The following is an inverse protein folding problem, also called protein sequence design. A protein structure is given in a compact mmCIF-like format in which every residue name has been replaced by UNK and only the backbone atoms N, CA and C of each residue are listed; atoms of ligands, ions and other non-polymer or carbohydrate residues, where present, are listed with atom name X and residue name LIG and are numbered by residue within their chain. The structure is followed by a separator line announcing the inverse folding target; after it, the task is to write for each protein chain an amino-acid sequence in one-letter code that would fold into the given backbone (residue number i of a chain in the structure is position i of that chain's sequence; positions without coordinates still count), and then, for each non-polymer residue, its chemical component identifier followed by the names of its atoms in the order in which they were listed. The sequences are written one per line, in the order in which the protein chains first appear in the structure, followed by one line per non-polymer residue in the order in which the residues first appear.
data_IF_823573941449
#
_entry.id   IF_823573941449
#
_cell.length_a   1.000
_cell.length_b   1.000
_cell.length_c   1.000
_cell.angle_alpha   90.00
_cell.angle_beta   90.00
_cell.angle_gamma   90.00
#
_symmetry.space_group_name_H-M   'P 1'
#
loop_
_entity.id
_entity.type
_entity.pdbx_description
1 polymer ?
#
# COMPACT_ATOMS: atom_id res chain seq x y z
N UNK A 1 30.34 -77.98 19.23
CA UNK A 1 29.79 -79.28 19.58
C UNK A 1 29.33 -79.08 20.74
N UNK A 2 27.69 -79.60 20.30
CA UNK A 2 26.43 -80.05 21.71
C UNK A 2 26.89 -79.13 22.46
N UNK A 3 25.15 -78.54 23.51
CA UNK A 3 24.06 -79.25 23.29
C UNK A 3 23.26 -77.84 24.64
N UNK A 4 22.19 -77.97 23.87
CA UNK A 4 21.21 -78.03 25.05
C UNK A 4 20.86 -76.85 26.06
N UNK A 5 19.93 -76.50 26.01
CA UNK A 5 18.00 -76.61 25.87
C UNK A 5 17.63 -76.26 27.27
N UNK A 6 16.30 -75.38 27.14
CA UNK A 6 15.46 -74.92 27.44
C UNK A 6 15.29 -74.55 29.03
N UNK A 7 13.95 -73.19 29.05
CA UNK A 7 12.99 -73.68 29.80
C UNK A 7 13.04 -72.38 31.17
N UNK A 8 12.07 -71.14 30.97
CA UNK A 8 10.79 -70.54 31.75
C UNK A 8 11.46 -71.06 33.34
N UNK A 9 11.24 -69.62 34.12
CA UNK A 9 10.33 -69.45 34.97
C UNK A 9 9.91 -67.84 35.16
N UNK A 10 8.31 -67.73 35.22
CA UNK A 10 8.35 -66.25 35.51
C UNK A 10 8.41 -65.62 37.01
N UNK A 11 9.35 -64.24 36.87
CA UNK A 11 8.98 -63.63 38.62
C UNK A 11 7.92 -62.39 37.84
N UNK A 12 7.00 -62.04 38.33
CA UNK A 12 6.63 -60.79 38.29
C UNK A 12 6.91 -59.64 39.17
N UNK A 13 7.27 -58.58 38.23
CA UNK A 13 8.39 -56.80 38.68
C UNK A 13 7.38 -55.78 37.95
N UNK A 14 6.48 -55.41 38.77
CA UNK A 14 5.56 -53.71 37.86
C UNK A 14 6.72 -53.26 37.81
N UNK A 15 7.22 -52.34 36.92
CA UNK A 15 7.66 -51.31 36.77
C UNK A 15 6.75 -49.97 35.94
N UNK A 16 6.50 -49.46 37.00
CA UNK A 16 5.88 -47.95 36.19
C UNK A 16 6.05 -47.48 34.66
N UNK A 17 4.99 -47.45 34.19
CA UNK A 17 5.46 -46.91 33.13
C UNK A 17 4.87 -44.82 33.22
N UNK A 18 6.46 -44.21 33.20
CA UNK A 18 6.05 -42.70 33.20
C UNK A 18 6.02 -42.61 31.95
N UNK A 19 4.47 -41.69 32.15
CA UNK A 19 4.57 -41.25 31.09
C UNK A 19 4.90 -39.79 30.87
N UNK A 20 6.16 -40.09 29.56
CA UNK A 20 6.51 -38.48 29.70
C UNK A 20 5.07 -37.77 28.97
N UNK A 21 4.48 -37.43 29.73
CA UNK A 21 4.13 -35.79 29.08
C UNK A 21 4.81 -35.41 28.11
N UNK A 22 4.73 -35.44 26.51
CA UNK A 22 4.97 -34.05 25.60
C UNK A 22 4.26 -33.43 25.92
N UNK A 23 4.72 -32.00 27.14
CA UNK A 23 4.61 -30.80 26.51
C UNK A 23 5.39 -29.81 25.33
N UNK A 24 4.44 -30.16 24.74
CA UNK A 24 5.19 -29.47 23.56
C UNK A 24 4.58 -29.41 22.31
N UNK A 25 2.81 -28.63 22.61
CA UNK A 25 2.42 -28.55 21.37
C UNK A 25 1.08 -27.73 21.16
N UNK A 26 1.18 -27.37 22.69
CA UNK A 26 -0.53 -26.36 23.05
C UNK A 26 0.14 -24.91 22.62
N UNK A 27 1.22 -24.48 22.00
CA UNK A 27 1.90 -23.17 21.97
C UNK A 27 1.65 -22.40 20.74
N UNK A 28 1.66 -23.30 20.07
CA UNK A 28 1.86 -22.81 18.52
C UNK A 28 0.43 -23.19 17.48
N UNK A 29 -0.59 -23.30 18.15
CA UNK A 29 -2.35 -23.26 17.96
C UNK A 29 -2.70 -21.42 18.53
N UNK A 30 -2.15 -20.34 18.13
CA UNK A 30 -2.35 -19.84 16.47
C UNK A 30 -2.14 -18.50 16.62
N UNK A 31 -0.62 -18.10 16.64
CA UNK A 31 -0.02 -16.63 16.53
C UNK A 31 -0.77 -16.15 15.21
N UNK A 32 -1.74 -15.35 15.35
CA UNK A 32 -2.44 -14.20 14.37
C UNK A 32 -1.69 -13.44 13.55
N UNK A 33 -1.71 -13.33 12.42
CA UNK A 33 -0.80 -12.37 11.34
C UNK A 33 -1.05 -11.06 12.18
N UNK A 34 0.01 -10.36 12.61
CA UNK A 34 0.36 -8.84 12.83
C UNK A 34 -0.57 -7.61 12.14
N UNK A 35 -1.69 -7.96 11.55
CA UNK A 35 -2.26 -6.72 10.65
C UNK A 35 -2.58 -5.53 11.39
N UNK A 36 -2.83 -4.71 10.52
CA UNK A 36 -3.39 -3.59 10.86
C UNK A 36 -5.09 -4.18 11.28
N UNK A 37 -5.21 -2.59 12.53
CA UNK A 37 -6.74 -2.80 12.78
C UNK A 37 -7.43 -4.30 13.56
N UNK A 38 -6.37 -5.18 13.58
CA UNK A 38 -6.86 -6.91 13.78
C UNK A 38 -7.61 -6.72 15.74
N UNK A 39 -6.96 -5.88 16.07
CA UNK A 39 -7.37 -6.00 17.61
C UNK A 39 -8.46 -4.63 17.86
N UNK A 40 -8.38 -3.57 16.77
CA UNK A 40 -8.96 -2.03 16.93
C UNK A 40 -10.54 -2.43 17.43
N UNK A 41 -11.43 -2.00 18.20
CA UNK A 41 -13.20 -2.12 18.85
C UNK A 41 -13.36 -1.27 17.12
N UNK A 42 -14.51 -2.12 16.84
CA UNK A 42 -15.84 -1.65 15.68
C UNK A 42 -16.11 0.01 15.89
N UNK A 43 -15.85 0.60 14.85
CA UNK A 43 -16.35 1.60 14.81
C UNK A 43 -16.77 2.25 13.22
N UNK A 44 -17.62 3.59 12.84
CA UNK A 44 -17.83 3.66 11.95
C UNK A 44 -16.41 4.68 11.13
N UNK A 45 -15.74 4.82 12.06
CA UNK A 45 -14.23 5.59 11.36
C UNK A 45 -13.11 4.34 10.68
N UNK A 46 -13.09 3.06 10.99
CA UNK A 46 -12.24 2.04 10.13
C UNK A 46 -13.25 1.70 8.69
N UNK A 47 -12.11 1.08 8.27
CA UNK A 47 -12.54 1.00 6.98
C UNK A 47 -14.06 -0.03 6.57
N UNK A 48 -14.86 0.44 5.72
CA UNK A 48 -16.29 0.16 5.52
C UNK A 48 -16.43 -1.31 5.47
N UNK A 49 -15.47 -2.02 4.47
CA UNK A 49 -14.70 -3.76 4.34
C UNK A 49 -14.91 -4.26 5.90
N UNK A 50 -14.30 -3.73 6.72
CA UNK A 50 -13.52 -3.98 7.90
C UNK A 50 -15.00 -3.99 8.71
N UNK A 51 -16.71 -3.40 8.79
CA UNK A 51 -17.74 -3.65 9.60
C UNK A 51 -18.16 -4.52 8.35
N UNK A 52 -18.43 -3.71 6.98
CA UNK A 52 -19.80 -4.64 6.68
C UNK A 52 -19.72 -5.72 5.99
N UNK A 53 -18.54 -6.49 6.27
CA UNK A 53 -17.92 -7.78 5.81
C UNK A 53 -18.07 -8.86 7.01
N UNK A 54 -18.28 -8.29 8.76
CA UNK A 54 -18.64 -8.99 9.98
C UNK A 54 -19.87 -9.04 9.93
N UNK A 55 -20.62 -10.05 9.67
CA UNK A 55 -21.97 -10.10 9.92
C UNK A 55 -22.63 -9.13 11.16
N UNK A 56 -22.30 -9.58 12.28
CA UNK A 56 -22.51 -8.96 13.27
C UNK A 56 -22.92 -7.57 13.34
N UNK A 57 -21.57 -6.83 12.67
CA UNK A 57 -21.29 -5.90 12.47
C UNK A 57 -22.51 -4.52 11.31
N UNK A 58 -22.02 -5.60 10.39
CA UNK A 58 -23.49 -5.36 8.57
C UNK A 58 -24.88 -5.36 9.74
N UNK A 59 -25.47 -6.27 10.28
CA UNK A 59 -26.84 -6.50 11.32
C UNK A 59 -27.09 -4.99 12.30
N UNK A 60 -25.83 -4.20 12.88
CA UNK A 60 -25.76 -3.12 13.14
C UNK A 60 -26.42 -2.02 12.44
N UNK A 61 -25.51 -2.42 11.12
CA UNK A 61 -25.41 -0.98 10.03
C UNK A 61 -26.79 -1.31 9.56
N UNK A 62 -27.32 -2.04 9.24
CA UNK A 62 -29.20 -2.41 8.46
C UNK A 62 -29.81 -2.21 9.71
N UNK A 63 -29.78 -2.33 10.68
CA UNK A 63 -30.77 -2.22 12.13
C UNK A 63 -31.09 -0.88 11.95
N UNK A 64 -30.08 0.41 11.63
CA UNK A 64 -30.05 1.89 12.20
C UNK A 64 -30.49 2.70 10.79
N UNK A 65 -30.29 1.54 9.73
CA UNK A 65 -30.43 2.54 7.91
C UNK A 65 -30.99 0.89 7.33
N UNK A 66 -32.19 0.72 7.41
CA UNK A 66 -32.64 -0.39 6.67
C UNK A 66 -32.62 -0.30 5.09
N UNK A 67 -31.86 -1.27 4.25
CA UNK A 67 -31.44 -1.54 3.30
C UNK A 67 -30.50 -0.67 2.64
N UNK A 68 -30.18 0.23 3.51
CA UNK A 68 -28.91 1.15 3.24
C UNK A 68 -27.40 0.33 2.11
N UNK A 69 -27.50 -1.24 2.38
CA UNK A 69 -26.25 -1.56 1.93
C UNK A 69 -26.47 -1.85 0.37
N UNK A 70 -27.56 -2.35 0.60
CA UNK A 70 -28.59 -2.40 -1.09
C UNK A 70 -28.39 -1.32 -2.30
N UNK A 71 -28.33 0.17 -1.53
CA UNK A 71 -28.18 0.87 -2.43
C UNK A 71 -26.58 0.97 -2.62
N UNK A 72 -25.74 0.54 -2.30
CA UNK A 72 -23.72 0.58 -2.58
C UNK A 72 -23.87 -0.59 -3.92
N UNK A 73 -23.13 0.32 -4.81
CA UNK A 73 -22.91 -0.52 -6.12
C UNK A 73 -21.45 -1.36 -5.45
N UNK A 74 -21.78 -2.97 -6.52
CA UNK A 74 -20.73 -3.72 -6.00
C UNK A 74 -19.80 -3.24 -6.16
N UNK A 75 -18.68 -2.47 -6.98
CA UNK A 75 -17.73 -2.12 -7.41
C UNK A 75 -17.19 -1.75 -5.75
N UNK A 76 -18.26 -0.84 -5.29
CA UNK A 76 -17.45 -0.07 -4.03
C UNK A 76 -17.33 -1.34 -2.80
N UNK A 77 -18.38 -2.24 -2.98
CA UNK A 77 -18.31 -3.01 -1.64
C UNK A 77 -18.34 -4.34 -2.00
N UNK A 78 -17.25 -4.75 -2.91
CA UNK A 78 -16.58 -6.01 -3.34
C UNK A 78 -16.86 -6.99 -1.84
N UNK A 79 -16.57 -8.64 -1.65
CA UNK A 79 -16.63 -9.26 -0.68
C UNK A 79 -15.36 -10.39 -0.51
N UNK A 80 -14.26 -9.51 -2.15
CA UNK A 80 -13.30 -10.21 -2.12
C UNK A 80 -12.10 -9.31 -2.42
N UNK A 81 -10.91 -8.92 -1.75
CA UNK A 81 -9.59 -8.55 -2.36
C UNK A 81 -9.50 -8.28 -4.21
N UNK A 82 -9.43 -6.86 -4.31
CA UNK A 82 -9.63 -5.47 -4.02
C UNK A 82 -11.02 -5.25 -3.95
N UNK A 83 -10.64 -3.93 -2.69
CA UNK A 83 -12.43 -3.91 -2.41
C UNK A 83 -11.85 -1.78 -2.37
N UNK A 84 -12.90 -1.13 -3.23
CA UNK A 84 -12.77 0.17 -2.44
C UNK A 84 -13.24 0.31 -1.88
N UNK A 85 -14.30 -0.13 -0.67
CA UNK A 85 -14.55 -0.49 0.87
C UNK A 85 -13.05 -0.24 1.61
N UNK A 86 -11.96 -0.34 1.32
CA UNK A 86 -11.22 -0.63 2.33
C UNK A 86 -10.34 0.59 2.02
N UNK A 87 -10.32 1.42 1.34
CA UNK A 87 -10.19 2.97 1.16
C UNK A 87 -10.83 4.41 1.77
N UNK A 88 -12.14 3.29 2.17
CA UNK A 88 -13.26 4.87 2.56
C UNK A 88 -13.74 4.34 4.03
N UNK A 89 -14.06 4.60 5.28
CA UNK A 89 -14.59 4.70 6.32
C UNK A 89 -16.18 4.03 6.16
N UNK A 90 -16.53 3.44 6.76
CA UNK A 90 -18.12 3.23 7.06
C UNK A 90 -18.84 4.87 6.95
N UNK A 91 -18.15 5.50 7.78
CA UNK A 91 -19.12 7.07 7.79
C UNK A 91 -18.87 7.61 5.97
N UNK A 92 -18.00 7.95 5.48
CA UNK A 92 -17.87 8.18 4.19
C UNK A 92 -18.90 7.27 3.29
N UNK A 93 -18.66 5.93 3.42
CA UNK A 93 -19.62 4.87 2.59
C UNK A 93 -20.90 5.47 2.71
N UNK A 94 -21.54 5.55 4.11
CA UNK A 94 -22.70 5.92 4.03
C UNK A 94 -23.12 7.26 3.59
N UNK A 95 -22.06 8.03 3.65
CA UNK A 95 -22.54 9.94 3.79
C UNK A 95 -22.72 9.71 1.64
N UNK A 96 -21.76 8.89 1.02
CA UNK A 96 -22.13 8.53 -0.37
C UNK A 96 -23.16 8.10 -0.75
N UNK A 97 -24.04 7.44 0.10
CA UNK A 97 -25.79 7.32 -0.12
C UNK A 97 -26.93 7.78 0.80
N UNK A 98 -26.07 9.34 0.80
CA UNK A 98 -27.20 10.29 1.52
C UNK A 98 -27.61 9.76 2.95
N UNK A 99 -26.61 8.95 3.50
CA UNK A 99 -26.95 9.45 5.56
C UNK A 99 -26.27 10.39 6.13
N UNK A 100 -26.94 11.06 6.37
CA UNK A 100 -26.52 12.49 7.67
C UNK A 100 -26.02 12.09 8.69
N UNK A 101 -25.27 12.37 9.50
CA UNK A 101 -24.51 12.65 10.85
C UNK A 101 -25.68 13.10 11.98
N UNK A 102 -26.47 11.59 11.89
CA UNK A 102 -27.55 12.36 13.14
C UNK A 102 -27.65 10.74 14.02
N UNK A 103 -28.98 11.40 15.01
CA UNK A 103 -29.39 10.39 16.21
C UNK A 103 -29.10 8.57 16.03
N UNK A 104 -29.65 8.30 14.83
CA UNK A 104 -29.05 7.09 14.62
C UNK A 104 -27.96 6.46 14.09
N UNK A 105 -26.76 7.87 13.72
CA UNK A 105 -26.10 7.59 13.46
C UNK A 105 -25.29 7.41 14.64
N UNK A 106 -24.88 8.24 15.60
CA UNK A 106 -24.70 8.45 17.06
C UNK A 106 -24.78 7.05 17.88
N UNK A 107 -26.39 6.35 17.89
CA UNK A 107 -26.87 5.20 18.07
C UNK A 107 -25.89 3.93 17.52
N UNK A 108 -25.83 3.68 16.11
CA UNK A 108 -25.04 2.99 15.62
C UNK A 108 -23.48 2.75 16.10
N UNK A 109 -22.92 3.88 15.88
CA UNK A 109 -21.33 3.90 16.21
C UNK A 109 -21.48 3.34 17.91
N UNK A 110 -22.13 3.75 19.03
CA UNK A 110 -22.41 2.71 20.45
C UNK A 110 -22.65 1.44 20.35
N UNK A 111 -23.34 1.17 19.31
CA UNK A 111 -23.16 -0.68 19.14
C UNK A 111 -22.53 -0.64 18.76
N UNK A 112 -21.86 -0.25 17.74
CA UNK A 112 -20.29 -0.95 16.80
C UNK A 112 -19.49 -0.76 18.30
N UNK A 113 -19.30 -0.33 19.03
CA UNK A 113 -18.02 -0.14 19.75
C UNK A 113 -18.50 -0.87 20.81
N UNK A 114 -19.42 -1.27 21.10
CA UNK A 114 -19.74 -2.60 22.12
C UNK A 114 -19.60 -3.75 21.74
N UNK A 115 -19.69 -3.89 20.24
CA UNK A 115 -19.25 -5.23 19.81
C UNK A 115 -18.00 -5.77 20.04
N UNK A 116 -17.94 -6.98 20.48
CA UNK A 116 -16.63 -7.86 20.99
C UNK A 116 -16.29 -8.28 19.36
N UNK A 117 -14.99 -7.80 19.64
CA UNK A 117 -13.75 -8.42 18.59
C UNK A 117 -13.01 -9.88 18.55
N UNK A 118 -13.99 -11.09 18.26
CA UNK A 118 -13.90 -12.35 18.11
C UNK A 118 -12.56 -12.84 17.54
N UNK A 119 -12.01 -14.06 17.44
CA UNK A 119 -10.98 -14.03 17.00
C UNK A 119 -11.04 -14.54 15.62
N UNK A 120 -12.55 -14.92 14.95
CA UNK A 120 -12.68 -14.80 13.97
C UNK A 120 -13.13 -13.47 12.93
N UNK A 121 -12.66 -12.29 13.57
CA UNK A 121 -13.32 -11.38 13.32
C UNK A 121 -11.32 -10.81 12.87
N UNK A 122 -10.72 -11.37 13.62
CA UNK A 122 -9.34 -10.79 13.47
C UNK A 122 -8.63 -11.83 12.46
N UNK A 123 -8.82 -12.70 12.29
CA UNK A 123 -8.76 -13.66 11.27
C UNK A 123 -9.33 -13.06 9.22
N UNK A 124 -10.24 -12.64 9.35
CA UNK A 124 -10.85 -12.07 8.77
C UNK A 124 -10.87 -10.48 8.17
N UNK A 125 -10.18 -9.41 9.02
CA UNK A 125 -9.23 -8.49 9.17
C UNK A 125 -7.84 -9.06 8.27
N UNK A 126 -7.07 -10.16 8.77
CA UNK A 126 -5.54 -10.14 8.41
C UNK A 126 -5.63 -10.99 7.32
N UNK A 127 -6.65 -11.52 6.71
CA UNK A 127 -6.82 -12.35 5.34
C UNK A 127 -6.22 -11.52 4.24
N UNK A 128 -6.18 -10.20 3.95
CA UNK A 128 -5.79 -9.20 3.06
C UNK A 128 -3.85 -8.89 2.56
N UNK A 129 -3.66 -9.61 4.30
CA UNK A 129 -2.29 -9.24 4.21
C UNK A 129 -1.31 -10.75 3.48
N UNK A 130 0.07 -10.47 3.34
CA UNK A 130 0.46 -11.52 2.81
C UNK A 130 1.34 -11.72 3.45
N UNK A 131 1.72 -13.18 4.39
CA UNK A 131 2.60 -13.34 5.20
C UNK A 131 3.21 -15.11 4.60
N UNK A 132 3.02 -15.51 3.50
CA UNK A 132 3.64 -16.36 3.17
C UNK A 132 5.64 -16.06 2.30
N UNK A 133 6.80 -16.75 2.82
CA UNK A 133 7.50 -16.34 2.26
C UNK A 133 7.85 -16.32 0.89
N UNK A 134 8.56 -15.31 -0.11
CA UNK A 134 8.91 -14.97 -1.16
C UNK A 134 10.31 -15.38 -1.47
N UNK A 135 10.74 -15.86 -2.32
CA UNK A 135 11.88 -15.62 -2.44
C UNK A 135 12.39 -15.33 -4.23
N UNK A 136 13.21 -14.51 -4.22
CA UNK A 136 13.77 -13.94 -5.44
C UNK A 136 14.91 -14.36 -6.57
N UNK A 137 14.98 -15.10 -7.24
CA UNK A 137 15.50 -15.12 -8.66
C UNK A 137 16.70 -13.58 -8.89
N UNK A 138 17.35 -13.94 -7.28
CA UNK A 138 18.37 -11.90 -8.02
C UNK A 138 19.47 -12.66 -8.93
N UNK A 139 19.35 -11.21 -10.09
CA UNK A 139 20.54 -11.69 -10.96
C UNK A 139 21.98 -10.92 -10.43
N UNK A 140 23.02 -11.04 -11.20
CA UNK A 140 24.35 -10.70 -11.05
C UNK A 140 24.39 -8.98 -11.10
N UNK A 141 23.26 -8.16 -11.46
CA UNK A 141 23.30 -7.07 -11.68
C UNK A 141 23.77 -6.06 -10.47
N UNK A 142 24.79 -5.00 -10.56
CA UNK A 142 24.96 -4.36 -8.97
C UNK A 142 23.81 -3.62 -8.53
N UNK A 143 22.53 -3.30 -9.23
CA UNK A 143 21.47 -2.57 -8.76
C UNK A 143 20.19 -3.73 -8.84
N UNK A 144 19.75 -3.62 -7.44
CA UNK A 144 18.59 -4.60 -8.10
C UNK A 144 17.04 -3.74 -7.29
N UNK A 145 16.09 -4.18 -8.21
CA UNK A 145 14.52 -3.06 -8.45
C UNK A 145 13.85 -4.22 -7.59
N UNK A 146 13.02 -3.77 -6.55
CA UNK A 146 11.91 -4.57 -6.55
C UNK A 146 10.61 -3.85 -6.48
N UNK A 147 9.82 -4.48 -7.75
CA UNK A 147 8.56 -3.69 -8.27
C UNK A 147 7.50 -4.35 -7.36
N UNK A 148 6.66 -3.58 -6.62
CA UNK A 148 5.47 -3.89 -6.10
C UNK A 148 4.37 -3.43 -6.39
N UNK A 149 3.41 -4.22 -6.36
CA UNK A 149 2.00 -4.03 -7.26
C UNK A 149 1.17 -5.00 -6.39
N UNK A 150 0.94 -5.22 -5.04
CA UNK A 150 -0.26 -5.39 -4.45
C UNK A 150 -1.22 -4.83 -4.69
N UNK A 151 -2.05 -4.92 -4.83
CA UNK A 151 -3.87 -3.96 -4.31
C UNK A 151 -5.11 -4.90 -3.43
N UNK A 152 -5.26 -3.65 -2.47
CA UNK A 152 -6.51 -3.78 -1.50
C UNK A 152 -7.30 -3.20 -1.79
N UNK A 153 -7.08 -1.95 -2.56
CA UNK A 153 -8.21 -1.15 -2.95
C UNK A 153 -8.36 -1.23 -4.14
N UNK A 154 -8.16 0.34 -4.88
CA UNK A 154 -8.76 0.33 -5.92
C UNK A 154 -7.86 -0.32 -7.35
N UNK A 155 -7.88 -1.35 -8.11
CA UNK A 155 -7.21 -1.85 -8.93
C UNK A 155 -7.16 -0.97 -10.14
N UNK A 156 -6.09 -0.07 -10.65
CA UNK A 156 -6.34 0.61 -11.95
C UNK A 156 -5.63 -0.50 -12.92
N UNK A 157 -5.51 -1.47 -13.13
CA UNK A 157 -5.84 -2.61 -14.50
C UNK A 157 -4.75 -2.27 -15.47
N UNK A 158 -5.32 -1.48 -16.66
CA UNK A 158 -4.13 -1.11 -17.36
C UNK A 158 -3.19 -0.56 -16.84
N UNK A 159 -3.32 -0.02 -16.49
CA UNK A 159 -1.81 0.79 -16.11
C UNK A 159 -0.75 0.66 -15.36
N UNK A 160 -1.42 -0.44 -14.72
CA UNK A 160 -0.37 -1.28 -13.87
C UNK A 160 0.18 -2.71 -14.30
N UNK A 161 -0.16 -2.66 -15.51
CA UNK A 161 0.02 -3.72 -16.45
C UNK A 161 1.07 -2.77 -17.07
N UNK A 162 0.83 -1.76 -17.94
CA UNK A 162 1.44 -1.02 -18.91
C UNK A 162 2.98 -0.36 -17.90
N UNK A 163 3.10 0.37 -16.56
CA UNK A 163 3.73 0.22 -15.25
C UNK A 163 4.72 -0.59 -15.53
N UNK A 164 4.59 -1.93 -14.97
CA UNK A 164 5.39 -2.72 -14.92
C UNK A 164 5.92 -3.60 -15.79
N UNK A 165 5.66 -3.67 -17.58
CA UNK A 165 6.28 -3.38 -18.04
C UNK A 165 7.43 -2.05 -18.71
N UNK A 166 6.87 -1.31 -18.69
CA UNK A 166 7.79 0.02 -18.94
C UNK A 166 9.20 0.01 -18.00
N UNK A 167 8.58 -0.05 -16.72
CA UNK A 167 9.73 0.31 -15.38
C UNK A 167 10.57 -1.03 -15.58
N UNK A 168 10.33 -2.35 -15.32
CA UNK A 168 11.25 -3.32 -15.61
C UNK A 168 12.06 -3.09 -17.05
N UNK A 169 11.31 -2.73 -18.21
CA UNK A 169 12.47 -2.63 -19.38
C UNK A 169 13.79 -1.32 -19.36
N UNK A 170 12.76 -0.19 -18.36
CA UNK A 170 13.65 0.88 -18.06
C UNK A 170 14.51 0.22 -17.00
N UNK A 171 14.59 -0.43 -15.64
CA UNK A 171 15.04 -1.29 -14.89
C UNK A 171 16.35 -1.94 -15.83
N UNK A 172 15.82 -2.95 -17.14
CA UNK A 172 16.74 -4.04 -17.48
C UNK A 172 17.61 -2.78 -18.60
N UNK A 173 17.27 -1.72 -19.13
CA UNK A 173 18.11 -0.96 -20.05
C UNK A 173 19.26 -0.22 -19.50
N UNK A 174 19.21 0.20 -17.96
CA UNK A 174 19.99 1.18 -17.25
C UNK A 174 20.85 -0.61 -16.57
N UNK A 175 21.25 -1.88 -16.86
CA UNK A 175 21.42 -2.31 -16.43
C UNK A 175 21.58 -3.13 -14.36
N UNK A 176 19.87 -2.79 -14.29
CA UNK A 176 19.47 -3.60 -13.42
C UNK A 176 18.59 -4.63 -13.37
N UNK A 177 18.74 -5.03 -11.79
CA UNK A 177 18.09 -6.66 -12.03
C UNK A 177 16.57 -6.26 -11.44
N UNK A 178 15.99 -6.77 -11.87
CA UNK A 178 14.49 -6.29 -11.35
C UNK A 178 13.53 -7.86 -11.35
N UNK A 179 12.70 -7.08 -9.53
CA UNK A 179 12.05 -8.68 -8.72
C UNK A 179 10.50 -8.28 -9.27
N UNK A 180 9.41 -8.93 -9.62
CA UNK A 180 8.04 -7.99 -9.50
C UNK A 180 7.32 -9.02 -8.16
N UNK A 181 6.66 -8.30 -7.36
CA UNK A 181 5.26 -9.22 -6.04
C UNK A 181 4.63 -8.43 -6.37
N UNK A 182 3.42 -8.78 -6.33
CA UNK A 182 2.35 -8.68 -5.60
C UNK A 182 2.12 -9.21 -4.12
N UNK A 183 2.89 -9.59 -3.33
CA UNK A 183 2.70 -10.09 -1.81
C UNK A 183 3.42 -9.23 -0.77
N UNK A 184 2.62 -8.92 -0.20
CA UNK A 184 3.40 -7.67 1.05
C UNK A 184 4.63 -9.04 1.99
N UNK A 185 4.73 -10.09 1.86
CA UNK A 185 5.61 -10.81 2.26
C UNK A 185 7.13 -10.71 1.73
N UNK A 186 7.03 -9.62 0.88
CA UNK A 186 7.78 -9.35 -0.08
C UNK A 186 8.67 -7.97 0.73
N UNK A 187 8.28 -7.80 2.03
CA UNK A 187 8.75 -6.51 3.47
C UNK A 187 9.36 -7.46 3.94
N UNK A 188 10.32 -7.67 4.18
CA UNK A 188 10.88 -8.66 5.27
C UNK A 188 12.32 -7.63 4.87
N UNK A 189 12.92 -7.99 6.79
CA UNK A 189 14.54 -7.35 6.43
C UNK A 189 15.24 -7.70 5.66
N UNK A 190 15.45 -9.07 5.86
CA UNK A 190 16.21 -10.09 4.60
C UNK A 190 15.95 -9.38 2.93
N UNK A 191 14.78 -10.05 2.98
CA UNK A 191 14.38 -9.76 1.74
C UNK A 191 14.51 -8.21 1.49
N UNK A 192 14.35 -7.11 1.91
CA UNK A 192 14.36 -5.62 1.13
C UNK A 192 16.01 -5.74 1.17
N UNK A 193 16.90 -6.08 2.05
CA UNK A 193 18.18 -5.91 2.00
C UNK A 193 18.81 -6.30 0.83
N UNK A 194 18.21 -7.18 0.15
CA UNK A 194 18.93 -7.30 -1.41
C UNK A 194 18.28 -6.61 -2.54
N UNK A 195 17.56 -5.44 -2.27
CA UNK A 195 16.61 -4.74 -3.22
C UNK A 195 17.46 -2.80 -2.91
N UNK A 196 17.89 -2.16 -4.38
CA UNK A 196 18.41 -1.08 -3.73
C UNK A 196 17.06 0.08 -4.19
N UNK A 197 16.15 -0.17 -4.95
CA UNK A 197 15.09 0.41 -5.24
C UNK A 197 13.47 -0.54 -4.90
N UNK A 198 12.94 0.40 -4.18
CA UNK A 198 11.40 -0.47 -3.76
C UNK A 198 10.65 0.65 -4.72
N UNK A 199 9.91 0.17 -5.81
CA UNK A 199 9.07 0.37 -6.58
C UNK A 199 7.08 -0.10 -5.98
N UNK A 200 7.04 0.92 -5.55
CA UNK A 200 5.12 1.18 -5.38
C UNK A 200 4.32 1.65 -6.76
N UNK A 201 4.33 0.21 -7.65
CA UNK A 201 3.46 0.50 -8.96
C UNK A 201 2.03 0.41 -8.26
N UNK A 202 0.97 1.78 -8.70
CA UNK A 202 -0.40 1.49 -8.35
C UNK A 202 -1.06 1.23 -7.31
N UNK A 203 0.13 0.72 -6.02
CA UNK A 203 -0.36 0.45 -5.02
C UNK A 203 -1.80 1.13 -4.41
N UNK A 204 -2.66 0.20 -4.14
CA UNK A 204 -3.78 0.90 -3.42
C UNK A 204 -4.37 0.38 -2.11
N UNK A 205 -4.43 0.73 -1.31
CA UNK A 205 -4.97 0.03 -0.08
C UNK A 205 -3.70 0.08 1.16
N UNK A 206 -4.23 -0.51 2.40
CA UNK A 206 -3.48 -1.40 3.33
C UNK A 206 -2.48 -2.57 3.14
N UNK A 207 -1.61 -2.70 2.49
CA UNK A 207 -1.25 -4.05 1.99
C UNK A 207 -0.15 -4.69 2.67
N UNK A 208 0.15 -4.03 3.98
CA UNK A 208 1.49 -4.81 4.79
C UNK A 208 1.18 -4.87 6.30
N UNK A 209 1.52 -5.77 6.85
CA UNK A 209 1.45 -6.16 8.51
C UNK A 209 2.36 -4.97 9.21
N UNK A 210 2.30 -4.36 10.37
CA UNK A 210 2.81 -4.04 11.05
C UNK A 210 4.12 -4.38 11.26
N UNK A 211 4.56 -5.40 11.61
CA UNK A 211 6.10 -5.82 11.31
C UNK A 211 6.47 -5.89 9.60
N UNK A 212 6.22 -5.62 8.67
CA UNK A 212 6.48 -5.67 7.01
C UNK A 212 6.44 -3.77 6.85
N UNK A 213 5.52 -3.34 8.03
CA UNK A 213 5.63 -1.74 7.54
C UNK A 213 7.10 -1.27 8.72
N UNK A 214 7.39 -1.88 9.74
CA UNK A 214 8.27 -1.71 10.70
C UNK A 214 9.65 -1.79 9.95
N UNK A 215 9.75 -2.86 8.94
CA UNK A 215 11.10 -3.60 7.73
C UNK A 215 10.95 -2.82 6.66
N UNK A 216 9.75 -1.73 6.43
CA UNK A 216 10.17 -1.01 5.61
C UNK A 216 10.64 0.37 6.11
N UNK A 217 9.78 1.20 6.94
CA UNK A 217 10.35 2.32 7.72
C UNK A 217 12.19 2.01 7.89
N UNK A 218 12.78 0.73 8.35
CA UNK A 218 14.10 0.85 8.88
C UNK A 218 14.92 0.71 7.18
N UNK A 219 13.98 -0.22 6.34
CA UNK A 219 14.64 0.41 5.08
C UNK A 219 15.16 1.40 4.14
N UNK A 220 13.69 2.36 4.50
CA UNK A 220 14.29 3.80 3.82
C UNK A 220 15.44 4.82 4.85
N UNK A 221 14.88 4.43 6.38
CA UNK A 221 15.94 4.76 7.20
C UNK A 221 17.00 4.55 7.24
N UNK A 222 17.44 3.52 6.57
CA UNK A 222 18.80 3.11 6.22
C UNK A 222 19.68 3.03 4.66
N UNK A 223 19.02 3.78 4.23
CA UNK A 223 19.42 4.36 2.70
C UNK A 223 18.84 3.84 1.33
N UNK A 224 17.45 3.27 1.76
CA UNK A 224 16.79 2.30 0.70
C UNK A 224 16.08 3.68 -0.04
N UNK A 225 16.20 2.93 -1.35
CA UNK A 225 15.25 4.01 -2.03
C UNK A 225 13.63 3.88 -2.42
N UNK A 226 12.65 4.63 -2.87
CA UNK A 226 11.20 4.17 -3.09
C UNK A 226 11.04 5.78 -3.92
N UNK A 227 10.40 4.43 -4.95
CA UNK A 227 9.44 5.43 -5.71
C UNK A 227 8.04 5.09 -6.13
N UNK A 228 7.37 5.94 -5.69
CA UNK A 228 5.72 5.47 -5.70
C UNK A 228 5.25 6.49 -6.71
N UNK A 229 4.24 5.63 -7.27
CA UNK A 229 3.96 5.56 -8.73
C UNK A 229 1.99 6.00 -8.28
N UNK A 230 1.66 6.81 -8.92
CA UNK A 230 -0.12 7.34 -9.00
C UNK A 230 -0.67 6.84 -7.50
N UNK A 231 -1.19 5.09 -7.30
CA UNK A 231 -2.67 4.99 -6.58
C UNK A 231 -1.37 4.90 -5.30
N UNK A 232 -0.34 5.03 -5.53
CA UNK A 232 0.36 4.50 -3.73
C UNK A 232 0.04 6.19 -3.23
N UNK A 233 -0.67 7.37 -3.67
CA UNK A 233 -1.20 8.35 -2.93
C UNK A 233 -1.93 8.36 -2.91
N UNK A 234 -3.47 7.42 -3.93
CA UNK A 234 -4.41 7.72 -3.93
C UNK A 234 -5.55 7.47 -3.25
N UNK A 235 -5.07 7.06 -2.01
CA UNK A 235 -6.01 6.47 -0.79
C UNK A 235 -6.76 7.76 -0.11
N UNK A 236 -8.34 7.46 -0.13
CA UNK A 236 -8.95 8.87 0.66
C UNK A 236 -8.87 8.69 1.95
N UNK A 237 -8.17 7.53 2.47
CA UNK A 237 -7.67 7.03 4.14
C UNK A 237 -6.48 5.96 4.34
N UNK A 238 -5.54 6.92 5.00
CA UNK A 238 -4.37 5.77 5.16
C UNK A 238 -4.48 5.38 6.86
N UNK A 239 -4.05 4.09 7.26
CA UNK A 239 -4.13 3.65 8.74
C UNK A 239 -2.66 3.41 9.18
N UNK A 240 -1.76 4.34 8.19
CA UNK A 240 -0.17 4.00 8.80
C UNK A 240 0.36 5.45 8.82
N UNK A 241 0.20 6.04 9.40
CA UNK A 241 -0.07 7.95 9.54
C UNK A 241 1.51 8.21 9.11
N UNK A 242 2.98 6.99 9.02
CA UNK A 242 4.32 7.52 8.54
C UNK A 242 4.16 7.51 7.09
N UNK A 243 3.39 6.30 6.87
CA UNK A 243 3.35 6.71 5.09
C UNK A 243 2.83 7.75 4.17
N UNK A 244 1.71 7.77 5.03
CA UNK A 244 0.98 9.21 4.55
C UNK A 244 1.99 10.40 4.87
N UNK A 245 2.06 10.79 6.37
CA UNK A 245 2.64 11.89 6.51
C UNK A 245 4.15 12.39 6.06
N UNK A 246 4.45 10.84 6.60
CA UNK A 246 6.66 11.12 5.86
C UNK A 246 6.47 10.59 4.79
N UNK A 247 6.66 9.34 4.16
CA UNK A 247 6.82 8.49 3.33
C UNK A 247 6.18 9.51 1.96
N UNK A 248 4.69 9.52 1.60
CA UNK A 248 4.46 10.32 0.52
C UNK A 248 4.37 11.56 0.84
N UNK A 249 4.31 11.97 2.43
CA UNK A 249 4.12 13.32 2.59
C UNK A 249 2.77 14.28 2.68
N UNK A 250 1.62 13.66 1.78
CA UNK A 250 0.17 14.25 1.05
C UNK A 250 -1.25 13.06 1.92
N UNK A 251 -2.33 13.99 1.86
CA UNK A 251 -3.30 13.05 1.71
C UNK A 251 -3.93 13.55 0.62
N UNK A 252 -4.40 12.53 0.19
CA UNK A 252 -5.20 12.33 -1.47
C UNK A 252 -6.65 13.29 -1.01
N UNK A 253 -7.37 14.03 -1.50
CA UNK A 253 -8.80 14.61 -1.63
C UNK A 253 -9.65 14.33 -2.33
N UNK A 254 -9.30 14.01 -3.66
CA UNK A 254 -9.88 13.36 -5.10
C UNK A 254 -9.11 13.71 -6.02
N UNK A 255 -9.99 13.43 -7.35
CA UNK A 255 -9.18 13.91 -8.41
C UNK A 255 -10.93 14.28 -9.66
N UNK A 256 -10.40 14.86 -10.38
CA UNK A 256 -11.50 15.32 -11.37
C UNK A 256 -12.55 13.76 -11.65
N UNK A 257 -13.81 14.05 -11.62
CA UNK A 257 -14.55 12.39 -12.12
C UNK A 257 -15.48 12.93 -13.63
N UNK A 258 -16.02 11.95 -14.04
CA UNK A 258 -17.54 11.73 -14.86
C UNK A 258 -16.41 12.07 -16.15
N UNK A 259 -17.16 13.77 -17.30
CA UNK A 259 -16.65 14.10 -18.58
C UNK A 259 -15.41 14.73 -17.85
N UNK A 260 -15.03 15.03 -17.08
CA UNK A 260 -13.51 15.40 -16.63
C UNK A 260 -12.78 15.11 -16.00
N UNK A 261 -12.46 13.59 -16.21
CA UNK A 261 -11.96 12.39 -15.74
C UNK A 261 -10.46 12.41 -16.03
N UNK A 262 -10.12 12.54 -17.52
CA UNK A 262 -9.19 12.54 -18.07
C UNK A 262 -9.11 14.06 -19.06
N UNK A 263 -7.99 15.07 -18.66
CA UNK A 263 -7.68 16.09 -18.98
C UNK A 263 -6.41 16.03 -19.10
N UNK A 264 -6.14 17.22 -21.03
CA UNK A 264 -4.92 17.55 -20.73
C UNK A 264 -5.03 18.33 -19.98
N UNK A 265 -2.98 18.82 -19.30
CA UNK A 265 -2.95 20.13 -18.40
C UNK A 265 -1.97 20.00 -19.58
N UNK A 266 -0.99 20.80 -18.72
CA UNK A 266 0.54 21.67 -18.41
C UNK A 266 1.06 21.65 -17.56
N UNK A 267 2.26 20.73 -17.32
CA UNK A 267 3.27 20.03 -16.39
C UNK A 267 4.12 21.19 -16.53
N UNK A 268 4.47 22.37 -15.35
CA UNK A 268 5.82 23.26 -15.23
C UNK A 268 6.77 22.28 -14.50
N UNK A 269 8.05 22.25 -14.84
CA UNK A 269 9.39 21.60 -14.63
C UNK A 269 10.22 22.35 -13.40
N UNK A 270 10.28 22.00 -12.76
CA UNK A 270 11.56 22.87 -11.63
C UNK A 270 12.53 21.63 -11.46
N UNK A 271 14.33 22.41 -11.71
CA UNK A 271 15.30 21.38 -11.65
C UNK A 271 15.82 21.56 -10.10
N UNK A 272 15.92 20.58 -9.64
CA UNK A 272 16.74 20.38 -8.26
C UNK A 272 18.34 19.63 -8.19
N UNK A 273 19.22 19.56 -7.46
CA UNK A 273 20.18 18.88 -7.39
C UNK A 273 20.06 17.14 -7.73
N UNK A 274 18.96 16.86 -7.42
CA UNK A 274 18.38 15.82 -7.54
C UNK A 274 18.74 15.19 -8.92
N UNK A 275 18.62 15.84 -10.04
CA UNK A 275 18.75 15.64 -11.80
C UNK A 275 17.75 14.55 -11.90
N UNK A 276 16.45 14.33 -11.53
CA UNK A 276 15.14 13.90 -11.55
C UNK A 276 14.41 14.67 -13.10
N UNK A 277 14.70 16.09 -12.87
CA UNK A 277 14.40 16.89 -14.55
C UNK A 277 15.18 16.85 -15.38
N UNK A 278 16.68 16.12 -15.61
CA UNK A 278 17.75 16.04 -16.47
C UNK A 278 17.08 15.52 -18.05
N UNK A 279 17.09 16.31 -18.67
CA UNK A 279 16.71 16.17 -20.34
C UNK A 279 15.03 16.28 -20.11
N UNK A 280 14.02 16.80 -19.15
CA UNK A 280 12.79 17.48 -19.47
C UNK A 280 12.64 18.79 -19.56
N UNK A 281 11.68 19.05 -20.66
CA UNK A 281 11.61 20.50 -21.10
C UNK A 281 10.97 21.33 -19.98
N UNK A 282 11.14 22.91 -19.70
CA UNK A 282 10.81 23.21 -19.10
C UNK A 282 9.39 23.13 -18.48
N UNK A 283 8.45 22.88 -19.60
CA UNK A 283 7.08 22.76 -19.24
C UNK A 283 6.59 21.80 -20.62
N UNK A 284 5.61 20.88 -20.26
CA UNK A 284 5.39 19.92 -21.53
C UNK A 284 3.63 19.76 -21.13
N UNK A 285 3.31 19.15 -21.65
CA UNK A 285 1.23 18.85 -22.14
C UNK A 285 1.69 17.18 -21.78
N UNK A 286 0.21 16.83 -21.27
CA UNK A 286 0.07 15.53 -21.07
C UNK A 286 -1.15 15.25 -20.83
N UNK A 287 -2.13 14.35 -21.28
CA UNK A 287 -3.45 13.65 -20.52
C UNK A 287 -3.26 12.17 -19.58
N UNK A 288 -3.81 12.78 -18.33
CA UNK A 288 -4.19 12.24 -17.45
C UNK A 288 -5.61 12.55 -16.23
N UNK A 289 -5.20 11.11 -15.16
CA UNK A 289 -5.81 11.64 -14.21
C UNK A 289 -5.21 12.54 -12.91
N UNK A 290 -5.62 13.74 -12.79
CA UNK A 290 -4.85 14.65 -11.90
C UNK A 290 -5.34 14.72 -10.74
N UNK A 291 -4.31 13.91 -9.60
CA UNK A 291 -4.40 13.87 -8.10
C UNK A 291 -4.74 15.31 -7.57
N UNK A 292 -5.65 15.59 -6.93
CA UNK A 292 -5.83 16.63 -5.47
C UNK A 292 -5.22 16.37 -3.98
N UNK A 293 -4.21 17.04 -3.76
CA UNK A 293 -3.92 16.56 -1.94
C UNK A 293 -4.37 18.11 -0.93
N UNK A 294 -4.49 16.94 0.22
CA UNK A 294 -5.16 18.32 0.96
C UNK A 294 -4.20 19.53 1.68
N UNK A 295 -3.20 19.62 1.23
CA UNK A 295 -1.65 20.57 1.07
C UNK A 295 -0.81 20.14 0.41
N UNK A 296 -0.35 21.20 -0.31
CA UNK A 296 0.99 20.78 -0.87
C UNK A 296 2.27 20.33 0.07
N UNK A 297 3.13 19.98 -0.53
CA UNK A 297 3.98 19.12 -0.14
C UNK A 297 5.45 20.18 0.53
N UNK A 298 5.33 21.30 -0.85
CA UNK A 298 5.95 22.26 -0.64
C UNK A 298 6.42 23.03 0.94
N UNK A 299 5.58 23.12 1.73
CA UNK A 299 5.16 23.15 2.94
C UNK A 299 6.07 22.27 3.89
N UNK A 300 6.41 21.63 3.61
CA UNK A 300 7.33 20.54 4.25
C UNK A 300 8.96 20.39 3.62
N UNK A 301 9.05 21.37 3.16
CA UNK A 301 10.32 21.53 2.23
C UNK A 301 10.82 20.33 1.10
N UNK A 302 9.87 20.05 0.55
CA UNK A 302 10.01 18.73 -0.16
C UNK A 302 10.65 19.07 -1.58
N UNK A 303 11.18 18.64 -2.69
CA UNK A 303 11.73 19.42 -4.01
C UNK A 303 10.82 18.87 -5.13
N UNK A 304 9.91 20.24 -5.34
CA UNK A 304 8.60 20.05 -6.42
C UNK A 304 9.44 19.83 -7.38
N UNK A 305 9.47 18.63 -8.06
CA UNK A 305 9.87 18.46 -9.88
C UNK A 305 8.98 18.84 -10.89
N UNK A 306 7.81 18.33 -10.60
CA UNK A 306 6.51 18.88 -11.59
C UNK A 306 5.64 19.33 -10.95
N UNK A 307 5.01 20.23 -11.32
CA UNK A 307 3.64 21.23 -11.01
C UNK A 307 2.31 20.89 -11.79
N UNK A 308 1.56 20.82 -11.76
CA UNK A 308 0.50 21.37 -12.92
C UNK A 308 -0.15 22.47 -12.55
N UNK A 309 -0.23 22.57 -13.76
CA UNK A 309 -1.33 24.24 -14.54
C UNK A 309 -2.65 24.33 -14.11
N UNK A 310 -3.33 24.43 -13.02
CA UNK A 310 -4.91 24.17 -12.80
C UNK A 310 -5.28 25.58 -13.72
N UNK A 311 -4.96 25.89 -14.85
CA UNK A 311 -5.07 27.24 -15.63
C UNK A 311 -5.63 26.40 -16.81
N UNK A 312 -4.65 25.34 -17.41
CA UNK A 312 -5.34 24.68 -18.49
C UNK A 312 -6.13 23.52 -18.12
N UNK A 313 -6.38 23.07 -17.19
CA UNK A 313 -7.80 21.75 -16.91
C UNK A 313 -8.81 22.29 -15.64
N UNK A 314 -9.68 21.71 -15.47
CA UNK A 314 -10.73 21.79 -14.63
C UNK A 314 -10.66 20.99 -13.66
N UNK A 315 -9.95 21.57 -12.54
CA UNK A 315 -10.29 20.37 -11.40
C UNK A 315 -11.40 20.53 -10.77
N UNK A 316 -12.07 21.19 -10.56
CA UNK A 316 -13.14 21.63 -9.97
C UNK A 316 -12.72 22.18 -8.36
N UNK A 317 -14.04 22.80 -7.79
CA UNK A 317 -14.08 23.81 -6.74
C UNK A 317 -13.65 23.12 -5.60
N UNK A 318 -13.71 22.24 -4.97
CA UNK A 318 -13.40 21.30 -3.85
C UNK A 318 -11.53 20.53 -4.20
N UNK A 319 -11.12 20.78 -5.07
CA UNK A 319 -10.22 19.82 -5.62
C UNK A 319 -8.81 20.81 -5.90
N UNK A 320 -9.44 22.30 -6.27
CA UNK A 320 -8.48 22.71 -6.72
C UNK A 320 -7.51 23.20 -4.96
N UNK A 321 -5.59 23.23 -5.87
CA UNK A 321 -4.65 23.38 -4.58
C UNK A 321 -4.09 24.55 -5.02
N UNK A 322 -4.25 25.39 -6.24
CA UNK A 322 -4.50 26.57 -6.43
C UNK A 322 -2.54 27.06 -7.37
N UNK A 323 -1.77 27.61 -6.77
CA UNK A 323 -0.49 28.00 -8.21
C UNK A 323 0.39 26.99 -7.69
N UNK A 324 -0.02 26.43 -6.43
CA UNK A 324 1.20 25.14 -5.86
C UNK A 324 0.31 24.16 -5.99
N UNK A 325 0.28 23.40 -6.70
CA UNK A 325 -0.18 22.28 -7.38
C UNK A 325 0.69 21.00 -7.82
N UNK A 326 1.81 20.45 -6.69
CA UNK A 326 2.72 19.52 -6.57
C UNK A 326 2.45 18.13 -7.45
N UNK A 327 3.13 17.67 -8.81
CA UNK A 327 2.39 15.78 -9.30
C UNK A 327 3.72 15.32 -8.63
N UNK A 328 5.07 15.63 -8.75
CA UNK A 328 6.21 14.99 -8.63
C UNK A 328 6.77 15.47 -7.53
N UNK A 329 7.58 14.97 -6.66
CA UNK A 329 8.67 15.62 -5.83
C UNK A 329 9.55 14.10 -4.99
N UNK A 330 10.48 14.82 -4.59
CA UNK A 330 11.48 14.11 -3.80
C UNK A 330 11.83 14.81 -2.70
N UNK A 331 12.29 13.69 -1.95
CA UNK A 331 13.03 14.01 -0.71
C UNK A 331 13.80 13.12 0.09
N UNK A 332 14.30 13.51 1.32
CA UNK A 332 14.95 12.22 2.49
C UNK A 332 14.33 12.04 3.78
N UNK A 333 14.48 10.43 3.56
CA UNK A 333 13.99 9.78 5.20
C UNK A 333 15.01 9.44 5.48
N UNK A 334 15.76 9.63 6.88
CA UNK A 334 16.89 9.16 6.93
C UNK A 334 18.09 9.36 6.11
N UNK A 335 18.53 8.41 5.77
CA UNK A 335 19.90 7.94 4.81
C UNK A 335 18.79 8.02 3.43
N UNK A 336 17.84 7.44 3.34
CA UNK A 336 16.80 6.85 1.96
C UNK A 336 16.52 7.95 1.48
N UNK A 337 15.95 7.47 -0.06
CA UNK A 337 15.89 8.95 -1.28
C UNK A 337 14.25 8.10 -1.31
N UNK A 338 13.00 8.85 -0.87
CA UNK A 338 11.83 8.89 -1.91
C UNK A 338 11.37 10.18 -3.19
N UNK A 339 11.10 9.30 -4.05
CA UNK A 339 10.02 10.17 -5.13
C UNK A 339 9.07 9.56 -5.09
N UNK A 340 8.16 10.65 -5.53
CA UNK A 340 6.59 9.91 -5.41
C UNK A 340 6.18 10.72 -7.23
N UNK A 341 5.26 10.32 -8.17
CA UNK A 341 4.62 10.46 -9.05
C UNK A 341 2.93 10.36 -9.23
N UNK A 342 2.71 11.17 -8.64
CA UNK A 342 0.95 11.31 -9.20
C UNK A 342 0.65 11.09 -10.37
N UNK A 343 1.28 11.44 -11.38
CA UNK A 343 1.15 10.92 -12.71
C UNK A 343 1.28 9.03 -13.05
N UNK A 344 0.55 8.61 -13.87
CA UNK A 344 0.25 7.11 -14.10
C UNK A 344 -0.87 6.61 -14.11
N UNK A 345 -2.32 7.50 -14.35
CA UNK A 345 -3.67 6.12 -14.14
C UNK A 345 -3.50 6.18 -15.90
N UNK A 346 -3.24 6.44 -16.62
CA UNK A 346 -3.64 6.13 -18.15
C UNK A 346 -2.30 5.58 -18.59
N UNK A 347 -2.79 4.09 -18.85
CA UNK A 347 -1.43 3.55 -20.05
C UNK A 347 -0.37 3.89 -21.04
N UNK A 348 -1.19 5.22 -21.57
CA UNK A 348 -0.66 6.18 -22.35
C UNK A 348 0.59 6.86 -21.64
N UNK A 349 0.72 7.34 -20.60
CA UNK A 349 1.73 7.75 -19.93
C UNK A 349 3.01 7.27 -20.07
N UNK A 350 2.64 5.78 -20.12
CA UNK A 350 4.21 5.05 -19.76
C UNK A 350 5.16 4.91 -21.27
N UNK A 351 4.21 5.46 -22.32
CA UNK A 351 5.26 5.78 -23.68
C UNK A 351 5.27 7.10 -23.84
N UNK A 352 4.52 8.18 -22.86
CA UNK A 352 5.20 9.54 -23.36
C UNK A 352 6.57 9.54 -22.89
N UNK A 353 7.63 10.63 -23.67
CA UNK A 353 8.75 10.84 -23.81
C UNK A 353 9.56 11.51 -22.56
N UNK A 354 8.51 12.35 -22.18
CA UNK A 354 9.27 13.06 -20.94
C UNK A 354 8.51 12.37 -19.41
N UNK A 355 7.53 11.76 -19.01
CA UNK A 355 7.07 10.76 -18.07
C UNK A 355 8.15 9.27 -18.08
N UNK A 356 8.63 9.03 -19.27
CA UNK A 356 9.23 8.04 -19.46
C UNK A 356 11.12 8.47 -18.57
N UNK A 357 11.42 9.73 -19.17
CA UNK A 357 12.92 10.18 -18.79
C UNK A 357 12.57 10.58 -17.48
N UNK A 358 11.51 10.89 -17.04
CA UNK A 358 11.15 11.12 -14.92
C UNK A 358 11.24 10.07 -14.39
N UNK A 359 10.56 9.04 -14.88
CA UNK A 359 10.80 7.91 -14.08
C UNK A 359 12.01 7.02 -14.41
N UNK A 360 12.96 7.41 -15.40
CA UNK A 360 14.23 6.72 -15.23
C UNK A 360 14.99 7.41 -14.31
N UNK A 361 14.81 8.72 -14.73
CA UNK A 361 15.64 9.47 -13.44
C UNK A 361 15.41 9.44 -12.00
N UNK A 362 14.02 9.22 -11.69
CA UNK A 362 13.76 8.82 -10.20
C UNK A 362 14.62 7.36 -10.43
N UNK A 363 14.13 6.37 -10.77
CA UNK A 363 14.90 5.04 -10.35
C UNK A 363 16.42 5.45 -10.02
N UNK A 364 17.10 6.45 -10.94
CA UNK A 364 18.54 6.27 -10.73
C UNK A 364 19.11 6.99 -9.55
N UNK A 365 18.13 8.38 -9.04
CA UNK A 365 18.43 8.51 -8.10
C UNK A 365 18.15 8.19 -6.59
N UNK A 366 16.70 7.17 -6.91
CA UNK A 366 16.53 6.68 -5.15
C UNK A 366 17.51 5.01 -5.48
N UNK A 367 18.55 5.01 -6.77
CA UNK A 367 19.37 3.62 -6.53
C UNK A 367 20.31 4.34 -6.09
N UNK A 368 20.86 5.54 -5.42
CA UNK A 368 21.62 6.47 -5.16
C UNK A 368 22.30 6.89 -6.20
N UNK A 369 22.44 7.11 -7.34
CA UNK A 369 23.22 7.63 -7.90
C UNK A 369 23.05 8.82 -8.80
N UNK A 370 22.76 9.94 -8.12
CA UNK A 370 22.67 11.23 -8.46
C UNK A 370 23.77 12.41 -7.98
N UNK A 371 23.30 13.41 -8.20
CA UNK A 371 24.22 14.56 -7.63
C UNK A 371 23.74 15.18 -6.48
N UNK A 372 22.96 14.66 -5.70
CA UNK A 372 22.56 14.80 -4.22
C UNK A 372 22.96 14.30 -3.87
N UNK A 373 23.23 14.01 -2.57
CA UNK A 373 23.18 13.34 -1.21
C UNK A 373 22.26 13.55 -0.07
N UNK A 374 21.11 13.00 0.19
CA UNK A 374 20.68 12.26 1.49
C UNK A 374 21.61 12.77 2.34
N UNK A 375 21.50 14.01 2.93
CA UNK A 375 22.95 13.88 4.27
C UNK A 375 22.99 12.76 5.05
N UNK A 376 24.09 11.83 4.74
CA UNK A 376 25.13 11.13 5.81
C UNK A 376 24.76 11.61 7.22
#
# INVERSE_FOLDING_TARGET
MMKKNMLKAIIAGSITMGSLVATGSASAAEALTDCSLRDVPFSSSMPAYDVVMRPKARAIVEKHYPGVLAKIPAWILSESMPSFSTLITLDQLLARVGVEDDANAAAMRKELAALPVTREDKIARCARFDSEPVEFDLGGEPVQVLIYQKINGYDHGESVTAATENLSKLAKEMGYGVSVSAKGSAFTPENLSEFDVVIWNNVSGDTLTLSQRKAFEDYMNNGGGFLGIHASAGDSVYFWDWYRDVLIGAQFIGHPGDDNWFQDASLDVTRHGTGVAEGIPDRWELNDEWYSFSDSVSSKGYDIVVAIDETTYVPGKELEMGEDHPLVWTHCIGEGRAMYSAIGHRKEVYNAEYNIKLLKNGMKWTAGQGNDTCKQ
#
